data_IF_198657176272
#
_entry.id   IF_198657176272
#
_cell.length_a   1.000
_cell.length_b   1.000
_cell.length_c   1.000
_cell.angle_alpha   90.00
_cell.angle_beta   90.00
_cell.angle_gamma   90.00
#
_symmetry.space_group_name_H-M   'P 1'
#
loop_
_entity.id
_entity.type
_entity.pdbx_description
1 polymer ?
#
# COMPACT_ATOMS: atom_id res chain seq x y z
N UNK A 1 -10.27 39.71 1.96
CA UNK A 1 -10.83 38.49 2.69
C UNK A 1 -11.33 37.43 1.83
N UNK A 2 -10.49 36.31 1.75
CA UNK A 2 -10.92 35.17 1.06
C UNK A 2 -10.27 34.40 1.96
N UNK A 3 -11.00 33.00 1.92
CA UNK A 3 -11.30 32.35 3.55
C UNK A 3 -10.21 30.75 3.13
N UNK A 4 -9.41 30.59 4.15
CA UNK A 4 -8.52 29.87 4.32
C UNK A 4 -9.34 28.87 5.24
N UNK A 5 -10.72 28.16 4.67
CA UNK A 5 -11.81 27.39 5.11
C UNK A 5 -10.42 25.83 5.41
N UNK A 6 -10.51 25.63 6.72
CA UNK A 6 -10.52 24.56 7.01
C UNK A 6 -9.07 23.38 6.07
N UNK A 7 -7.80 23.58 6.82
CA UNK A 7 -7.10 22.18 6.51
C UNK A 7 -7.13 21.62 8.31
N UNK A 8 -8.04 21.02 8.38
CA UNK A 8 -7.81 19.89 9.12
C UNK A 8 -6.42 19.75 9.59
N UNK A 9 -5.69 20.02 10.80
CA UNK A 9 -4.12 19.64 11.10
C UNK A 9 -4.99 18.20 11.51
N UNK A 10 -3.87 17.62 10.47
CA UNK A 10 -3.76 16.06 10.71
C UNK A 10 -3.73 15.75 12.09
N UNK A 11 -4.38 14.68 13.10
CA UNK A 11 -4.45 14.37 14.05
C UNK A 11 -2.88 13.79 13.80
N UNK A 12 -2.20 14.11 15.36
CA UNK A 12 -1.23 13.20 15.24
C UNK A 12 -1.17 11.60 15.27
N UNK A 13 -2.46 11.40 15.16
CA UNK A 13 -2.88 9.85 15.56
C UNK A 13 -3.99 9.06 14.75
N UNK A 14 -3.87 9.60 13.43
CA UNK A 14 -4.49 9.32 12.01
C UNK A 14 -3.58 8.70 11.51
N UNK A 15 -4.17 7.54 10.80
CA UNK A 15 -3.60 7.13 9.63
C UNK A 15 -2.83 7.95 8.25
N UNK A 16 -1.71 8.12 7.95
CA UNK A 16 -1.32 8.76 6.58
C UNK A 16 -1.82 8.29 5.48
N UNK A 17 -3.13 9.15 5.06
CA UNK A 17 -3.69 8.68 3.59
C UNK A 17 -3.17 9.89 3.01
N UNK A 18 -2.93 9.76 1.54
CA UNK A 18 -2.37 10.40 0.62
C UNK A 18 -3.20 10.24 -0.52
N UNK A 19 -4.16 11.45 -0.90
CA UNK A 19 -5.07 11.33 -1.97
C UNK A 19 -4.43 12.07 -3.46
N UNK A 20 -4.66 11.33 -4.50
CA UNK A 20 -4.53 11.99 -6.25
C UNK A 20 -6.13 11.91 -6.58
N UNK A 21 -5.89 12.18 -7.92
CA UNK A 21 -7.36 12.63 -8.84
C UNK A 21 -7.54 11.38 -8.71
N UNK A 22 -6.59 10.17 -9.11
CA UNK A 22 -7.15 8.91 -9.59
C UNK A 22 -7.16 7.94 -8.40
N UNK A 23 -6.26 7.73 -7.41
CA UNK A 23 -5.58 7.21 -6.58
C UNK A 23 -5.79 7.53 -4.87
N UNK A 24 -5.98 6.47 -4.09
CA UNK A 24 -5.89 6.60 -2.37
C UNK A 24 -4.53 5.79 -1.84
N UNK A 25 -4.00 6.40 -1.56
CA UNK A 25 -2.45 5.36 -0.55
C UNK A 25 -2.72 6.05 0.80
N UNK A 26 -2.86 4.33 0.97
CA UNK A 26 -2.97 4.23 2.98
C UNK A 26 -2.16 3.16 2.82
N UNK A 27 -2.27 2.67 4.22
CA UNK A 27 -1.82 1.44 5.03
C UNK A 27 -2.22 0.38 4.39
N UNK A 28 -1.75 -0.58 4.10
CA UNK A 28 -1.99 -1.72 3.87
C UNK A 28 -2.50 -2.24 5.31
N UNK A 29 -3.76 -2.93 4.75
CA UNK A 29 -5.01 -4.01 5.90
C UNK A 29 -4.68 -5.39 4.93
N UNK A 30 -5.78 -5.97 5.60
CA UNK A 30 -5.44 -8.09 5.60
C UNK A 30 -6.18 -7.84 4.16
N UNK A 31 -7.69 -7.07 3.97
CA UNK A 31 -8.35 -7.38 2.95
C UNK A 31 -7.71 -7.25 1.45
N UNK A 32 -6.29 -6.56 1.62
CA UNK A 32 -5.82 -6.14 0.45
C UNK A 32 -4.46 -7.33 -0.13
N UNK A 33 -4.36 -7.95 0.79
CA UNK A 33 -3.20 -9.15 0.68
C UNK A 33 -3.86 -10.46 -0.61
N UNK A 34 -5.20 -10.51 -1.27
CA UNK A 34 -5.21 -10.99 -2.95
C UNK A 34 -5.12 -10.16 -3.70
N UNK A 35 -5.29 -8.55 -3.92
CA UNK A 35 -4.48 -7.89 -4.69
C UNK A 35 -3.08 -7.85 -4.90
N UNK A 36 -2.23 -7.77 -4.04
CA UNK A 36 -1.14 -7.89 -3.42
C UNK A 36 -0.45 -9.22 -4.13
N UNK A 37 -1.47 -10.30 -3.87
CA UNK A 37 -1.02 -11.70 -4.17
C UNK A 37 -0.66 -12.13 -5.73
N UNK A 38 -1.62 -11.51 -6.23
CA UNK A 38 -2.14 -11.53 -7.68
C UNK A 38 -1.16 -10.93 -8.71
N UNK A 39 0.10 -9.75 -8.26
CA UNK A 39 0.71 -8.80 -8.19
C UNK A 39 2.45 -10.18 -8.12
N UNK A 40 2.24 -10.22 -6.78
CA UNK A 40 3.57 -10.76 -6.50
C UNK A 40 3.54 -12.11 -6.88
N UNK A 41 2.64 -12.97 -7.36
CA UNK A 41 2.47 -14.19 -7.96
C UNK A 41 2.94 -14.29 -9.40
N UNK A 42 2.89 -13.43 -10.21
CA UNK A 42 2.96 -12.88 -11.67
C UNK A 42 4.56 -13.04 -11.77
N UNK A 43 4.75 -13.89 -12.82
CA UNK A 43 6.91 -13.79 -12.93
C UNK A 43 6.56 -12.67 -13.91
N UNK A 44 6.14 -12.36 -14.97
CA UNK A 44 6.65 -11.31 -15.86
C UNK A 44 6.72 -9.93 -14.68
N UNK A 45 6.05 -9.78 -14.09
CA UNK A 45 6.60 -8.75 -12.86
C UNK A 45 7.51 -8.64 -12.02
N UNK A 46 7.50 -10.13 -11.08
CA UNK A 46 8.69 -10.27 -10.37
C UNK A 46 9.31 -10.42 -11.16
N UNK A 47 10.33 -10.74 -12.14
CA UNK A 47 11.22 -11.65 -12.43
C UNK A 47 12.06 -10.06 -12.04
N UNK A 48 11.75 -8.59 -12.25
CA UNK A 48 12.09 -7.03 -11.58
C UNK A 48 12.37 -6.93 -10.34
N UNK A 49 11.74 -7.74 -9.09
CA UNK A 49 11.56 -8.20 -7.87
C UNK A 49 12.48 -8.70 -6.97
N UNK A 50 13.41 -8.19 -6.10
CA UNK A 50 14.15 -8.91 -5.27
C UNK A 50 15.29 -10.35 -6.26
N UNK A 51 14.75 -11.41 -5.73
CA UNK A 51 15.18 -12.19 -6.81
C UNK A 51 15.09 -13.19 -8.11
N UNK A 52 14.01 -11.98 -8.30
CA UNK A 52 13.39 -12.40 -9.58
C UNK A 52 12.47 -13.77 -9.61
N UNK A 53 12.17 -14.15 -8.31
CA UNK A 53 11.46 -15.21 -8.06
C UNK A 53 9.63 -14.63 -7.74
N UNK A 54 8.32 -15.55 -8.21
CA UNK A 54 6.93 -15.44 -7.65
C UNK A 54 6.96 -15.76 -6.23
N UNK A 55 6.51 -14.78 -5.35
CA UNK A 55 6.21 -15.26 -3.91
C UNK A 55 5.06 -15.89 -3.79
N UNK A 56 4.92 -17.19 -2.75
CA UNK A 56 3.66 -17.51 -2.47
C UNK A 56 3.03 -16.69 -1.10
N UNK A 57 1.28 -16.71 -1.38
CA UNK A 57 0.25 -16.09 -0.32
C UNK A 57 1.00 -15.93 0.82
N UNK A 58 1.79 -16.90 2.07
CA UNK A 58 2.60 -16.39 2.85
C UNK A 58 3.70 -15.98 2.68
N UNK A 59 4.55 -15.80 1.96
CA UNK A 59 5.39 -14.64 1.50
C UNK A 59 4.94 -13.31 1.45
N UNK A 60 4.10 -13.41 0.54
CA UNK A 60 3.28 -11.65 0.44
C UNK A 60 3.29 -11.46 1.89
N UNK A 61 2.07 -12.30 2.63
CA UNK A 61 2.07 -11.72 3.85
C UNK A 61 2.68 -11.25 4.70
N UNK A 62 3.76 -11.94 4.67
CA UNK A 62 4.83 -11.27 5.59
C UNK A 62 5.21 -10.57 4.95
N UNK A 63 5.70 -10.03 4.23
CA UNK A 63 6.11 -8.31 3.59
C UNK A 63 5.20 -7.53 4.14
N UNK A 64 4.06 -7.67 3.88
CA UNK A 64 2.74 -7.20 4.37
C UNK A 64 2.61 -6.18 5.68
N UNK A 65 3.48 -7.11 6.85
CA UNK A 65 3.22 -7.07 7.98
C UNK A 65 4.80 -6.80 8.45
N UNK A 66 6.08 -6.50 7.81
CA UNK A 66 7.05 -6.50 7.69
C UNK A 66 7.19 -4.67 7.63
N UNK A 67 6.45 -4.32 6.78
CA UNK A 67 6.65 -2.91 6.82
C UNK A 67 5.96 -1.66 7.79
N UNK A 68 6.97 -1.86 9.34
CA UNK A 68 7.13 -1.31 10.22
C UNK A 68 8.49 -0.93 10.46
#
# INVERSE_FOLDING_TARGET
MLGRGDQPFLSANSPVVLETPRALLRLWEEHDLPELQAICSDPEVMRFVGTGEPWSVDRTRQFMVLSE
#
